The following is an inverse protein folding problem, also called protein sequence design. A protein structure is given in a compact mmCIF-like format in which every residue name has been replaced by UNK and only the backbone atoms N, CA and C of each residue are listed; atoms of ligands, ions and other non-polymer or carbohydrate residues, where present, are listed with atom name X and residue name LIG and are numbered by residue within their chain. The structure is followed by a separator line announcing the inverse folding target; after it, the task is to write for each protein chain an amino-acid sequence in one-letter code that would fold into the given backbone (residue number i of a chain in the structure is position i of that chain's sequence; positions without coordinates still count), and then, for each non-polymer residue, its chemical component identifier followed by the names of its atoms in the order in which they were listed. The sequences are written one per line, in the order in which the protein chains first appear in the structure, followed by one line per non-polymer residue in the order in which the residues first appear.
data_IF_541733090547
#
_entry.id   IF_541733090547
#
_cell.length_a   1.000
_cell.length_b   1.000
_cell.length_c   1.000
_cell.angle_alpha   90.00
_cell.angle_beta   90.00
_cell.angle_gamma   90.00
#
_symmetry.space_group_name_H-M   'P 1'
#
loop_
_entity.id
_entity.type
_entity.pdbx_description
1 polymer ?
#
# COMPACT_ATOMS: atom_id res chain seq x y z
N UNK A 1 -38.39 -3.80 -21.45
CA UNK A 1 -36.79 -4.14 -21.71
C UNK A 1 -35.94 -3.86 -20.29
N UNK A 2 -35.73 -4.38 -19.29
CA UNK A 2 -35.15 -4.70 -18.15
C UNK A 2 -33.91 -4.16 -18.69
N UNK A 3 -33.55 -3.02 -18.31
CA UNK A 3 -32.02 -2.21 -18.63
C UNK A 3 -31.09 -2.98 -17.28
N UNK A 4 -30.26 -3.74 -17.83
CA UNK A 4 -29.36 -4.10 -16.99
C UNK A 4 -28.19 -2.88 -16.85
N UNK A 5 -28.35 -2.05 -15.90
CA UNK A 5 -27.62 -1.31 -15.21
C UNK A 5 -26.02 -2.04 -14.39
N UNK A 6 -24.76 -1.44 -15.03
CA UNK A 6 -23.97 -2.00 -15.58
C UNK A 6 -23.79 -2.28 -14.07
N UNK A 7 -22.91 -2.82 -13.66
CA UNK A 7 -22.16 -3.19 -12.10
C UNK A 7 -21.71 -2.28 -11.65
N UNK A 8 -21.97 -1.94 -10.46
CA UNK A 8 -21.65 -0.64 -9.55
C UNK A 8 -20.57 -1.06 -9.01
N UNK A 9 -19.31 -0.43 -9.59
CA UNK A 9 -17.87 -0.86 -9.04
C UNK A 9 -18.17 -0.15 -7.39
N UNK A 10 -18.04 -0.93 -6.24
CA UNK A 10 -18.13 -0.40 -5.16
C UNK A 10 -16.44 -1.00 -4.66
N UNK A 11 -16.01 0.56 -3.76
CA UNK A 11 -14.73 0.67 -3.38
C UNK A 11 -15.07 -0.60 -2.20
N UNK A 12 -13.83 -1.52 -2.10
CA UNK A 12 -13.95 -2.75 -0.76
C UNK A 12 -14.67 -2.04 0.61
N UNK A 13 -15.85 -3.21 1.06
CA UNK A 13 -16.53 -2.73 2.66
C UNK A 13 -14.52 -2.10 3.42
N UNK A 14 -15.13 -1.17 3.75
CA UNK A 14 -14.38 -0.51 5.35
C UNK A 14 -13.64 0.37 4.60
N UNK A 15 -13.30 0.69 3.14
CA UNK A 15 -11.98 1.78 2.66
C UNK A 15 -12.32 3.15 2.84
N UNK A 16 -14.01 3.31 2.43
CA UNK A 16 -14.81 4.73 2.83
C UNK A 16 -14.90 5.08 4.38
N UNK A 17 -14.79 3.93 5.23
CA UNK A 17 -15.69 4.32 6.51
C UNK A 17 -14.55 5.12 8.09
N UNK A 18 -13.12 4.59 7.26
CA UNK A 18 -11.99 5.26 8.19
C UNK A 18 -11.54 6.85 7.64
N UNK A 19 -10.75 7.60 8.09
CA UNK A 19 -9.96 9.21 8.04
C UNK A 19 -9.15 8.27 7.01
N UNK A 20 -8.75 8.82 5.75
CA UNK A 20 -7.23 8.53 4.92
C UNK A 20 -6.24 8.51 5.31
N UNK A 21 -5.19 7.88 5.71
CA UNK A 21 -3.73 8.17 5.86
C UNK A 21 -3.44 8.96 5.00
N UNK A 22 -2.74 10.46 5.29
CA UNK A 22 -1.92 11.27 4.51
C UNK A 22 -0.61 10.56 4.58
N UNK A 23 -0.01 10.85 3.60
CA UNK A 23 1.68 10.15 3.54
C UNK A 23 2.09 11.88 3.09
N UNK A 24 3.08 11.83 3.27
CA UNK A 24 4.49 13.09 2.09
C UNK A 24 4.90 12.48 1.21
N UNK A 25 4.69 12.61 0.12
CA UNK A 25 6.28 12.11 -0.98
C UNK A 25 7.05 13.30 -1.28
N UNK A 26 8.01 12.97 -1.46
CA UNK A 26 8.76 13.67 -2.32
C UNK A 26 8.53 14.17 -3.81
N UNK A 27 8.66 15.35 -4.27
CA UNK A 27 8.46 15.59 -5.68
C UNK A 27 8.54 14.67 -6.77
N UNK A 28 9.54 13.36 -6.76
CA UNK A 28 9.72 12.61 -7.75
C UNK A 28 9.36 10.99 -7.47
N UNK A 29 8.63 11.22 -5.76
CA UNK A 29 7.96 10.12 -6.14
C UNK A 29 6.39 10.07 -6.17
N UNK A 30 6.01 11.44 -5.80
CA UNK A 30 4.51 11.52 -6.37
C UNK A 30 4.48 11.77 -8.15
N UNK A 31 6.01 11.97 -8.63
CA UNK A 31 5.51 12.17 -9.94
C UNK A 31 5.30 10.94 -10.63
N UNK A 32 6.33 9.74 -10.32
CA UNK A 32 6.64 8.10 -10.54
C UNK A 32 4.82 7.73 -10.05
N UNK A 33 4.39 8.43 -9.30
CA UNK A 33 2.89 7.62 -9.06
C UNK A 33 2.02 7.94 -9.72
N UNK A 34 2.34 9.52 -10.07
CA UNK A 34 1.12 10.10 -11.06
C UNK A 34 1.55 9.21 -12.35
N UNK A 35 2.62 9.20 -12.86
CA UNK A 35 3.04 8.35 -14.48
C UNK A 35 2.87 6.90 -14.22
N UNK A 36 2.29 5.93 -13.11
CA UNK A 36 2.21 4.76 -12.96
C UNK A 36 0.47 4.98 -13.05
N UNK A 37 -0.06 6.01 -12.82
CA UNK A 37 -1.45 6.34 -12.53
C UNK A 37 -2.40 6.70 -14.14
N UNK A 38 -1.47 7.21 -14.68
CA UNK A 38 -1.87 7.73 -16.17
C UNK A 38 -1.60 6.25 -16.59
N UNK A 39 -0.59 5.95 -16.72
CA UNK A 39 -0.21 4.53 -17.55
C UNK A 39 -1.48 2.94 -17.33
N UNK A 40 -1.89 3.08 -16.07
CA UNK A 40 -2.88 2.41 -15.68
C UNK A 40 -4.34 2.56 -15.83
N UNK A 41 -4.66 4.04 -16.39
CA UNK A 41 -5.77 4.19 -16.07
C UNK A 41 -6.64 4.49 -15.21
N UNK A 42 -6.29 4.76 -13.52
CA UNK A 42 -6.58 4.40 -12.77
C UNK A 42 -6.44 5.70 -11.51
N UNK A 43 -6.95 5.89 -10.46
CA UNK A 43 -6.81 6.89 -9.52
C UNK A 43 -5.21 7.10 -8.83
N UNK A 44 -5.30 8.01 -8.33
CA UNK A 44 -3.68 8.16 -7.60
C UNK A 44 -4.15 7.31 -6.46
N UNK A 45 -4.86 7.45 -5.80
CA UNK A 45 -5.01 6.97 -4.75
C UNK A 45 -5.69 5.15 -5.07
N UNK A 46 -5.91 4.79 -5.92
CA UNK A 46 -6.31 3.16 -6.34
C UNK A 46 -5.00 2.57 -6.63
N UNK A 47 -4.21 3.19 -7.11
CA UNK A 47 -2.37 2.56 -7.23
C UNK A 47 -1.53 2.68 -5.99
N UNK A 48 -1.34 3.98 -5.34
CA UNK A 48 -0.95 4.45 -3.93
C UNK A 48 -1.11 2.85 -3.30
N UNK A 49 -2.52 2.72 -3.29
CA UNK A 49 -3.13 1.75 -2.35
C UNK A 49 -2.51 0.38 -3.06
N UNK A 50 -2.58 0.02 -3.79
CA UNK A 50 -2.03 -0.99 -4.70
C UNK A 50 -0.57 -1.59 -4.33
N UNK A 51 0.19 -0.41 -4.54
CA UNK A 51 1.73 -0.18 -4.40
C UNK A 51 1.79 -0.65 -2.54
N UNK A 52 0.99 0.09 -1.85
CA UNK A 52 0.98 -0.30 -0.52
C UNK A 52 0.80 -1.92 -0.03
N UNK A 53 -0.34 -2.01 -0.70
CA UNK A 53 -0.15 -3.38 -0.08
C UNK A 53 1.08 -4.78 -0.48
N UNK A 54 1.45 -4.31 -2.19
CA UNK A 54 2.46 -5.35 -2.35
C UNK A 54 3.58 -5.11 -1.30
N UNK A 55 3.87 -3.35 -1.15
CA UNK A 55 5.39 -3.38 -0.10
C UNK A 55 5.16 -4.23 1.30
N UNK A 56 3.73 -4.11 1.56
CA UNK A 56 3.53 -4.30 3.04
C UNK A 56 3.88 -6.08 3.44
N UNK A 57 4.06 -6.95 2.49
CA UNK A 57 4.65 -7.96 2.36
C UNK A 57 5.80 -8.24 2.65
N UNK A 58 6.81 -7.71 1.73
CA UNK A 58 8.10 -7.42 1.81
C UNK A 58 8.43 -6.76 2.93
N UNK A 59 8.08 -5.89 3.19
CA UNK A 59 8.09 -5.15 4.63
C UNK A 59 8.12 -6.17 5.94
N UNK A 60 7.22 -6.82 5.86
CA UNK A 60 6.60 -8.01 7.12
C UNK A 60 7.74 -9.04 7.01
N UNK A 61 8.38 -9.37 6.25
CA UNK A 61 8.92 -10.27 5.67
C UNK A 61 10.78 -9.73 6.61
N UNK A 62 10.92 -8.59 6.11
CA UNK A 62 12.14 -7.76 6.80
C UNK A 62 12.09 -7.83 8.06
N UNK A 63 10.85 -7.25 8.37
CA UNK A 63 10.55 -7.00 10.18
C UNK A 63 11.05 -8.36 10.82
N UNK A 64 10.18 -9.57 10.69
CA UNK A 64 10.16 -10.57 10.69
C UNK A 64 11.72 -11.17 10.98
N UNK A 65 12.35 -10.91 10.11
CA UNK A 65 13.82 -11.21 9.91
C UNK A 65 14.59 -11.10 10.97
N UNK A 66 14.22 -9.27 11.42
CA UNK A 66 15.30 -8.67 12.24
C UNK A 66 15.08 -8.74 13.46
N UNK A 67 13.59 -9.52 13.63
CA UNK A 67 13.38 -9.83 15.15
C UNK A 67 13.99 -11.04 15.50
N UNK A 68 14.56 -11.76 15.04
CA UNK A 68 15.43 -13.14 14.94
C UNK A 68 16.92 -12.68 15.43
N UNK A 69 17.30 -11.68 14.60
CA UNK A 69 18.70 -10.97 14.52
C UNK A 69 18.85 -10.65 16.10
N UNK A 70 17.69 -9.84 16.79
CA UNK A 70 18.21 -9.30 17.87
C UNK A 70 18.22 -10.05 19.19
N UNK A 71 17.79 -11.00 18.88
CA UNK A 71 17.84 -11.96 19.92
C UNK A 71 19.61 -12.69 20.13
N UNK A 72 20.36 -12.69 19.21
CA UNK A 72 21.47 -13.49 18.59
C UNK A 72 22.74 -12.63 19.01
N UNK A 73 22.31 -11.07 19.27
CA UNK A 73 23.42 -10.54 20.20
C UNK A 73 23.44 -9.89 21.34
N UNK A 74 22.94 -10.55 22.30
CA UNK A 74 22.85 -10.05 23.43
C UNK A 74 23.82 -11.54 24.75
N UNK A 75 24.39 -12.51 23.60
CA UNK A 75 25.18 -13.33 24.51
C UNK A 75 26.64 -12.77 23.78
N UNK A 76 27.35 -11.44 24.72
CA UNK A 76 28.61 -11.28 24.39
C UNK A 76 29.08 -10.84 25.96
N UNK A 77 29.27 -11.52 27.31
CA UNK A 77 29.64 -11.23 28.52
C UNK A 77 31.00 -10.62 28.48
N UNK A 78 31.14 -10.16 29.46
CA UNK A 78 32.14 -10.09 30.67
C UNK A 78 32.18 -9.12 31.51
#
# INVERSE_FOLDING_TARGET
MVNKKAPVRRSPRGVLSSKPVYMRLMPDERRTLEELSAAQNRSTSSVARMIYLEGVEQYRSKVSDSADQQHSSSFAGS
#
